data_IF_715512436057
#
_entry.id   IF_715512436057
#
_cell.length_a   1.000
_cell.length_b   1.000
_cell.length_c   1.000
_cell.angle_alpha   90.00
_cell.angle_beta   90.00
_cell.angle_gamma   90.00
#
_symmetry.space_group_name_H-M   'P 1'
#
loop_
_entity.id
_entity.type
_entity.pdbx_description
1 polymer ?
#
# COMPACT_ATOMS: atom_id res chain seq x y z
N UNK A 1 2.34 22.76 -6.74
CA UNK A 1 2.83 21.83 -7.98
C UNK A 1 1.96 20.81 -8.81
N UNK A 2 0.99 20.28 -9.55
CA UNK A 2 0.56 19.78 -10.02
C UNK A 2 1.32 18.56 -10.54
N UNK A 3 0.76 17.21 -9.99
CA UNK A 3 1.18 16.29 -10.72
C UNK A 3 0.48 15.66 -12.24
N UNK A 4 1.29 15.17 -12.72
CA UNK A 4 0.97 14.97 -14.26
C UNK A 4 -0.45 13.82 -13.99
N UNK A 5 -1.29 13.44 -15.17
CA UNK A 5 -2.34 12.80 -14.97
C UNK A 5 -1.48 10.89 -14.73
N UNK A 6 -2.25 10.21 -13.83
CA UNK A 6 -1.73 8.78 -14.14
C UNK A 6 -3.01 8.46 -15.47
N UNK A 7 -2.10 7.11 -15.89
CA UNK A 7 -2.55 7.02 -17.38
C UNK A 7 -2.40 5.44 -17.45
N UNK A 8 -3.38 4.06 -17.19
CA UNK A 8 -3.54 3.33 -17.31
C UNK A 8 -3.76 2.60 -18.68
N UNK A 9 -3.36 1.56 -19.38
CA UNK A 9 -4.28 0.98 -20.52
C UNK A 9 -3.67 -0.33 -20.11
N UNK A 10 -4.85 -1.01 -20.62
CA UNK A 10 -4.53 -2.44 -20.31
C UNK A 10 -5.81 -3.30 -21.36
N UNK A 11 -4.79 -4.45 -22.02
CA UNK A 11 -5.45 -5.58 -23.09
C UNK A 11 -5.64 -6.64 -22.94
N UNK A 12 -6.68 -7.14 -23.24
CA UNK A 12 -7.45 -8.44 -22.69
C UNK A 12 -6.37 -9.03 -23.69
N UNK A 13 -5.80 -10.68 -22.68
CA UNK A 13 -4.95 -11.20 -22.86
C UNK A 13 -5.46 -12.74 -22.98
N UNK A 14 -6.93 -12.77 -23.33
CA UNK A 14 -7.63 -14.25 -22.46
C UNK A 14 -7.96 -14.50 -21.18
N UNK A 15 -8.81 -15.31 -20.87
CA UNK A 15 -9.90 -15.47 -19.87
C UNK A 15 -10.21 -14.33 -19.23
N UNK A 16 -9.67 -14.24 -17.89
CA UNK A 16 -9.83 -12.62 -17.32
C UNK A 16 -8.64 -12.34 -16.74
N UNK A 17 -7.54 -12.43 -17.74
CA UNK A 17 -6.34 -11.56 -17.38
C UNK A 17 -6.39 -10.50 -18.25
N UNK A 18 -5.51 -9.53 -17.48
CA UNK A 18 -5.14 -7.98 -18.71
C UNK A 18 -3.48 -7.80 -18.47
N UNK A 19 -3.12 -7.57 -19.43
CA UNK A 19 -1.94 -7.12 -19.85
C UNK A 19 -2.22 -5.28 -19.51
N UNK A 20 -1.17 -4.71 -18.22
CA UNK A 20 -1.40 -3.59 -18.49
C UNK A 20 -0.19 -2.75 -18.64
N UNK A 21 0.12 -1.49 -19.09
CA UNK A 21 1.20 -0.45 -18.60
C UNK A 21 0.67 0.99 -18.28
N UNK A 22 1.70 1.22 -17.51
CA UNK A 22 1.25 2.66 -16.83
C UNK A 22 2.89 3.55 -17.59
N UNK A 23 3.39 4.54 -18.11
CA UNK A 23 4.50 4.88 -18.44
C UNK A 23 5.48 3.75 -18.65
N UNK A 24 6.60 3.80 -18.07
CA UNK A 24 7.02 2.38 -18.17
C UNK A 24 6.65 1.21 -16.98
N UNK A 25 6.12 1.82 -16.02
CA UNK A 25 6.01 0.51 -15.95
C UNK A 25 4.83 -1.00 -16.09
N UNK A 26 5.14 -1.95 -15.72
CA UNK A 26 3.85 -2.78 -16.44
C UNK A 26 3.65 -3.63 -15.35
N UNK A 27 2.53 -4.58 -15.44
CA UNK A 27 1.64 -5.03 -14.54
C UNK A 27 0.53 -5.97 -15.21
N UNK A 28 0.66 -7.59 -15.10
CA UNK A 28 -0.48 -8.48 -15.82
C UNK A 28 -1.75 -8.53 -14.12
N UNK A 29 -3.09 -8.25 -14.79
CA UNK A 29 -3.79 -8.56 -13.74
C UNK A 29 -4.55 -9.68 -14.12
N UNK A 30 -5.03 -10.80 -13.36
CA UNK A 30 -5.66 -11.69 -13.38
C UNK A 30 -6.78 -12.00 -12.31
N UNK A 31 -8.24 -12.19 -12.48
CA UNK A 31 -8.85 -12.20 -11.67
C UNK A 31 -8.67 -13.38 -10.86
N UNK A 32 -8.65 -14.48 -11.44
CA UNK A 32 -7.59 -15.85 -10.38
C UNK A 32 -6.55 -15.22 -9.37
N UNK A 33 -5.90 -14.91 -9.65
CA UNK A 33 -4.96 -13.73 -8.63
C UNK A 33 -3.51 -15.17 -9.26
N UNK A 34 -3.52 -15.51 -10.34
CA UNK A 34 -2.20 -16.66 -10.86
C UNK A 34 -1.16 -16.61 -11.49
N UNK A 35 -1.52 -15.30 -11.80
CA UNK A 35 -0.03 -14.63 -13.56
C UNK A 35 -0.09 -13.16 -12.73
N UNK A 36 -0.84 -12.80 -12.14
CA UNK A 36 -0.75 -11.44 -11.52
C UNK A 36 -1.69 -11.27 -10.39
N UNK A 37 -1.91 -10.04 -9.53
CA UNK A 37 -2.94 -9.81 -8.65
C UNK A 37 -3.91 -9.68 -9.56
N UNK A 38 -5.58 -9.82 -8.51
CA UNK A 38 -6.51 -9.65 -9.11
C UNK A 38 -6.64 -7.71 -9.03
N UNK A 39 -7.76 -7.27 -9.39
CA UNK A 39 -7.64 -6.15 -8.98
C UNK A 39 -8.00 -5.76 -7.86
N UNK A 40 -9.02 -6.37 -6.99
CA UNK A 40 -8.84 -6.38 -5.91
C UNK A 40 -7.57 -6.52 -4.71
N UNK A 41 -6.96 -7.15 -5.41
CA UNK A 41 -5.48 -7.56 -4.53
C UNK A 41 -4.89 -6.51 -5.06
N UNK A 42 -4.73 -6.01 -6.05
CA UNK A 42 -3.64 -4.83 -7.04
C UNK A 42 -4.19 -3.07 -5.78
N UNK A 43 -4.93 -3.07 -5.59
CA UNK A 43 -5.53 -2.06 -4.69
C UNK A 43 -4.80 -2.28 -3.35
N UNK A 44 -5.11 -3.15 -2.68
CA UNK A 44 -4.29 -3.84 -1.86
C UNK A 44 -2.69 -3.61 -1.67
N UNK A 45 -2.21 -3.94 -2.67
CA UNK A 45 -1.09 -3.61 -2.88
C UNK A 45 -0.28 -2.22 -3.15
N UNK A 46 -1.43 -1.38 -3.51
CA UNK A 46 -1.26 -0.35 -3.88
C UNK A 46 -1.31 0.84 -2.64
N UNK A 47 -2.10 0.44 -1.67
CA UNK A 47 -2.58 1.39 -0.24
C UNK A 47 -1.45 0.41 0.65
N UNK A 48 -0.97 -0.59 0.69
CA UNK A 48 0.14 -1.08 1.18
C UNK A 48 1.46 -0.37 1.21
N UNK A 49 1.56 -0.32 -0.45
CA UNK A 49 2.86 0.16 -0.96
C UNK A 49 3.26 1.81 -0.75
N UNK A 50 1.31 2.38 -0.62
CA UNK A 50 2.29 3.87 -0.83
C UNK A 50 1.98 4.45 0.20
N UNK A 51 1.75 4.02 1.60
CA UNK A 51 1.80 4.06 2.89
C UNK A 51 3.15 3.55 3.53
N UNK A 52 4.01 2.29 3.05
CA UNK A 52 5.42 2.14 3.09
C UNK A 52 6.45 2.77 3.04
N UNK A 53 5.99 3.32 1.64
CA UNK A 53 6.89 4.02 0.57
C UNK A 53 6.69 5.61 1.64
N UNK A 54 5.73 5.98 2.09
CA UNK A 54 5.74 7.49 2.51
C UNK A 54 6.69 7.03 3.96
N UNK A 55 6.36 6.00 4.82
CA UNK A 55 7.06 6.03 6.35
C UNK A 55 8.45 6.05 6.17
N UNK A 56 9.27 5.02 4.66
CA UNK A 56 10.74 4.83 4.55
C UNK A 56 10.87 6.24 4.41
N UNK A 57 10.29 6.96 3.06
CA UNK A 57 10.68 8.31 3.03
C UNK A 57 11.30 9.11 3.61
N UNK A 58 10.38 9.20 4.81
CA UNK A 58 9.93 10.32 6.14
C UNK A 58 11.21 10.28 7.27
N UNK A 59 11.29 8.62 7.50
CA UNK A 59 12.59 7.85 8.05
C UNK A 59 13.64 8.02 7.91
N UNK A 60 13.95 8.10 6.39
CA UNK A 60 15.44 8.18 5.65
C UNK A 60 15.73 9.59 5.77
N UNK A 61 14.84 10.96 5.32
CA UNK A 61 14.83 12.14 5.49
C UNK A 61 14.97 12.36 6.41
N UNK A 62 14.78 11.90 7.75
CA UNK A 62 15.02 12.25 9.18
C UNK A 62 15.91 12.08 9.47
N UNK A 63 17.01 11.10 8.71
CA UNK A 63 18.14 10.62 9.42
C UNK A 63 18.00 9.11 9.99
N UNK A 64 17.12 8.61 9.81
CA UNK A 64 17.41 6.94 11.30
C UNK A 64 17.76 6.59 10.63
N UNK A 65 18.58 5.39 11.17
CA UNK A 65 19.02 4.48 10.17
C UNK A 65 18.04 3.15 10.44
N UNK A 66 17.28 3.05 9.23
CA UNK A 66 16.01 2.48 8.27
C UNK A 66 17.05 1.08 7.85
N UNK A 67 16.82 -0.18 8.50
CA UNK A 67 17.38 -1.57 8.19
C UNK A 67 16.45 -2.00 7.01
N UNK A 68 15.34 -1.81 7.65
CA UNK A 68 14.35 -2.71 6.79
C UNK A 68 13.02 -2.38 7.71
N UNK A 69 11.63 -2.92 6.44
CA UNK A 69 10.67 -2.17 6.61
C UNK A 69 9.56 -3.08 5.88
N UNK A 70 8.49 -3.97 6.48
CA UNK A 70 7.64 -4.69 6.10
C UNK A 70 6.52 -4.19 6.02
N UNK A 71 4.78 -4.26 5.35
CA UNK A 71 3.89 -4.08 5.23
C UNK A 71 3.30 -5.68 6.08
N UNK A 72 1.89 -5.82 6.43
CA UNK A 72 1.12 -6.81 6.01
C UNK A 72 -0.39 -6.22 6.80
N UNK A 73 -0.99 -6.34 5.27
CA UNK A 73 -2.19 -5.51 4.99
C UNK A 73 -3.46 -6.85 4.95
N UNK A 74 -4.56 -7.00 6.17
CA UNK A 74 -5.75 -7.55 6.01
C UNK A 74 -6.31 -6.97 5.39
N UNK A 75 -7.43 -7.11 4.47
CA UNK A 75 -8.54 -5.87 4.22
C UNK A 75 -9.78 -6.98 3.98
N UNK A 76 -10.79 -6.26 4.74
CA UNK A 76 -11.68 -7.67 4.78
C UNK A 76 -13.02 -7.31 3.73
N UNK A 77 -13.56 -7.96 3.46
CA UNK A 77 -14.77 -7.51 2.24
C UNK A 77 -16.03 -8.10 2.51
N UNK A 78 -17.14 -7.31 2.56
CA UNK A 78 -18.54 -7.24 2.60
C UNK A 78 -18.88 -8.79 2.08
N UNK A 79 -19.66 -9.23 2.95
CA UNK A 79 -20.47 -10.67 1.90
C UNK A 79 -21.57 -10.61 1.03
N UNK A 80 -21.91 -8.69 0.35
CA UNK A 80 -23.01 -8.75 -0.28
C UNK A 80 -22.12 -7.89 -1.72
N UNK A 81 -22.77 -7.84 -2.87
CA UNK A 81 -21.84 -7.49 -3.67
C UNK A 81 -22.21 -5.78 -3.58
N UNK A 82 -20.87 -5.27 -3.65
CA UNK A 82 -19.83 -5.68 -5.09
C UNK A 82 -18.49 -6.34 -3.99
N UNK A 83 -18.94 -6.72 -2.76
CA UNK A 83 -17.73 -6.96 -1.98
C UNK A 83 -16.67 -6.54 -1.47
N UNK A 84 -16.90 -4.94 -1.57
CA UNK A 84 -15.92 -3.62 -0.78
C UNK A 84 -15.19 -4.10 0.20
N UNK A 85 -13.97 -3.24 0.35
CA UNK A 85 -13.39 -3.41 1.67
C UNK A 85 -14.16 -2.68 2.26
N UNK A 86 -14.97 -3.11 3.47
CA UNK A 86 -15.20 -2.63 4.68
C UNK A 86 -14.48 -2.22 5.97
N UNK A 87 -13.24 -3.51 5.79
CA UNK A 87 -12.32 -2.54 7.38
C UNK A 87 -10.67 -3.15 6.78
N UNK A 88 -10.27 -2.39 7.25
CA UNK A 88 -8.44 -2.78 6.78
C UNK A 88 -7.80 -2.56 8.39
N UNK A 89 -6.71 -3.59 8.17
CA UNK A 89 -5.81 -3.52 9.12
C UNK A 89 -4.06 -3.54 8.55
N UNK A 90 -3.30 -2.70 8.76
CA UNK A 90 -2.12 -2.44 8.37
C UNK A 90 -1.12 -2.71 9.55
N UNK A 91 -0.46 -3.82 9.13
CA UNK A 91 0.30 -3.34 10.13
C UNK A 91 1.63 -3.41 9.61
N UNK A 92 2.85 -2.53 10.47
CA UNK A 92 4.31 -1.91 9.55
C UNK A 92 5.32 -2.55 10.51
N UNK A 93 5.92 -3.47 10.11
CA UNK A 93 7.34 -3.72 11.15
C UNK A 93 8.45 -2.75 10.64
N UNK A 94 9.28 -2.10 11.25
CA UNK A 94 10.06 -0.89 11.21
C UNK A 94 11.39 -1.47 11.69
N UNK A 95 12.31 -2.17 11.09
CA UNK A 95 13.61 -2.57 11.56
C UNK A 95 14.59 -1.64 11.54
N UNK A 96 15.76 -1.84 12.43
CA UNK A 96 16.86 -0.66 12.78
C UNK A 96 16.68 -0.19 14.13
N UNK A 97 17.32 0.78 14.26
CA UNK A 97 17.78 1.94 15.52
C UNK A 97 16.90 2.93 15.58
N UNK A 98 15.59 2.93 15.30
CA UNK A 98 14.81 3.80 14.67
C UNK A 98 13.89 4.24 16.12
N UNK A 99 13.78 5.76 16.79
CA UNK A 99 12.84 5.68 17.87
C UNK A 99 11.64 5.13 17.04
N UNK A 100 10.52 4.23 18.22
CA UNK A 100 9.34 4.53 18.05
C UNK A 100 8.33 5.67 17.69
N UNK A 101 8.39 6.54 18.63
CA UNK A 101 8.10 7.97 18.31
C UNK A 101 8.09 8.41 17.02
N UNK A 102 9.24 8.47 15.96
CA UNK A 102 9.38 8.58 14.67
C UNK A 102 8.65 7.55 13.83
N UNK A 103 8.49 6.54 13.97
CA UNK A 103 7.69 5.49 13.33
C UNK A 103 6.19 5.81 13.65
N UNK A 104 5.64 6.25 14.27
CA UNK A 104 4.33 6.61 14.64
C UNK A 104 3.70 7.74 13.84
N UNK A 105 5.13 8.86 14.30
CA UNK A 105 4.88 10.14 13.20
C UNK A 105 4.71 10.20 11.99
N UNK A 106 5.56 8.93 11.10
CA UNK A 106 5.45 8.86 9.80
C UNK A 106 4.26 7.86 9.59
N UNK A 107 4.23 7.44 10.12
CA UNK A 107 3.12 6.43 9.74
C UNK A 107 1.54 7.59 10.11
N UNK A 108 1.51 8.39 10.63
CA UNK A 108 0.57 9.43 11.08
C UNK A 108 0.07 10.45 9.97
N UNK A 109 1.72 10.88 10.12
CA UNK A 109 1.76 11.60 8.41
C UNK A 109 1.23 11.17 7.24
N UNK A 110 1.90 9.89 7.05
CA UNK A 110 1.22 9.13 5.71
C UNK A 110 -0.43 9.17 5.57
N UNK A 111 -0.98 8.26 6.70
CA UNK A 111 -2.29 8.40 6.47
C UNK A 111 -3.21 9.95 6.56
N UNK A 112 -2.28 11.09 7.23
CA UNK A 112 -3.46 12.07 6.69
C UNK A 112 -3.25 13.14 6.62
N UNK A 113 -1.87 12.86 5.68
CA UNK A 113 -1.59 13.86 4.68
C UNK A 113 -1.34 13.75 3.36
N UNK A 114 -0.25 12.50 3.01
CA UNK A 114 0.79 11.81 2.16
C UNK A 114 0.23 11.04 1.59
N UNK A 115 -0.34 9.94 2.03
CA UNK A 115 -0.85 8.75 1.31
C UNK A 115 -1.95 8.90 0.30
N UNK A 116 -1.74 8.72 -1.37
CA UNK A 116 -2.38 9.53 -2.16
C UNK A 116 -3.85 8.38 -2.60
N UNK A 117 -2.85 7.26 -2.51
CA UNK A 117 -4.27 5.90 -2.07
C UNK A 117 -4.68 5.89 -1.50
N UNK A 118 -4.52 5.86 -0.11
CA UNK A 118 -5.50 5.98 1.03
C UNK A 118 -6.57 7.13 0.51
N UNK A 119 -6.24 8.51 0.56
CA UNK A 119 -7.37 9.76 0.25
C UNK A 119 -7.81 9.84 -1.07
N UNK A 120 -7.67 8.61 -2.03
CA UNK A 120 -8.24 8.31 -3.12
C UNK A 120 -9.33 7.05 -2.61
N UNK A 121 -8.97 6.54 -1.69
CA UNK A 121 -10.48 5.58 -1.35
C UNK A 121 -11.58 6.14 -0.40
N UNK A 122 -12.77 5.64 -0.29
CA UNK A 122 -13.69 5.86 0.75
C UNK A 122 -13.45 5.92 1.85
N UNK A 123 -13.51 7.06 2.80
CA UNK A 123 -13.33 7.57 3.99
C UNK A 123 -14.01 6.42 4.80
N UNK A 124 -15.20 5.63 4.43
CA UNK A 124 -16.28 5.21 5.78
C UNK A 124 -15.39 3.39 5.70
N UNK A 125 -14.41 3.32 4.88
CA UNK A 125 -13.61 2.07 5.58
C UNK A 125 -12.84 1.79 6.70
N UNK A 126 -13.23 1.11 7.82
CA UNK A 126 -12.45 0.68 9.05
C UNK A 126 -11.25 0.74 8.81
N UNK A 127 -10.51 1.57 8.94
CA UNK A 127 -9.07 1.54 8.57
C UNK A 127 -8.20 1.64 9.97
N UNK A 128 -7.09 0.85 10.28
CA UNK A 128 -6.56 0.82 11.66
C UNK A 128 -5.16 0.73 11.22
N UNK A 129 -3.87 1.39 11.82
CA UNK A 129 -2.75 1.07 11.47
C UNK A 129 -1.72 0.61 13.02
N UNK A 130 -0.82 -0.55 12.51
CA UNK A 130 -0.51 -0.90 13.59
C UNK A 130 0.76 -0.55 13.59
N UNK A 131 1.56 -0.80 14.21
CA UNK A 131 3.26 -1.05 13.90
C UNK A 131 4.29 -1.50 14.98
N UNK A 132 5.21 -2.50 14.68
CA UNK A 132 6.00 -2.96 15.35
C UNK A 132 7.42 -2.43 15.11
N UNK A 133 8.43 -2.26 16.20
CA UNK A 133 9.57 -2.40 16.14
C UNK A 133 10.71 -3.24 16.92
N UNK A 134 11.21 -3.60 15.90
CA UNK A 134 12.39 -4.49 15.59
C UNK A 134 13.30 -4.50 15.19
N UNK A 135 14.46 -5.50 15.58
CA UNK A 135 16.06 -4.94 15.47
C UNK A 135 16.50 -5.18 14.32
N UNK A 136 17.62 -4.59 13.82
CA UNK A 136 17.93 -4.65 12.36
C UNK A 136 18.25 -6.54 12.38
N UNK A 137 17.76 -6.93 11.14
CA UNK A 137 18.27 -8.62 10.87
C UNK A 137 19.94 -8.71 10.50
N UNK A 138 19.99 -9.39 11.18
CA UNK A 138 21.58 -10.33 11.09
C UNK A 138 22.36 -10.10 9.85
#
# INVERSE_FOLDING_TARGET
MQKPPTVVDLTWVGDLKFSGTSGAASMTLDSAGVAGPSPVQALGFALAGCMATDVAHILVKGRHPLRGLRAHLIADRSPEDPHRFVRMTLHITVEGDVPAEASDRAIALSREKYCSVWHSMRQDIAFTVTREQAPASA
#
